data_IF_930717308778
#
_entry.id   IF_930717308778
#
_cell.length_a   1.000
_cell.length_b   1.000
_cell.length_c   1.000
_cell.angle_alpha   90.00
_cell.angle_beta   90.00
_cell.angle_gamma   90.00
#
_symmetry.space_group_name_H-M   'P 1'
#
loop_
_entity.id
_entity.type
_entity.pdbx_description
1 polymer ?
#
# COMPACT_ATOMS: atom_id res chain seq x y z
N UNK A 1 5.75 -38.74 6.04
CA UNK A 1 5.69 -37.52 5.36
C UNK A 1 6.41 -36.10 6.35
N UNK A 2 7.86 -35.79 5.81
CA UNK A 2 8.25 -34.80 7.30
C UNK A 2 7.67 -33.50 7.11
N UNK A 3 6.72 -33.28 8.05
CA UNK A 3 6.13 -32.05 7.68
C UNK A 3 6.86 -30.97 8.04
N UNK A 4 7.74 -29.79 7.16
CA UNK A 4 9.02 -28.89 7.97
C UNK A 4 8.31 -28.40 9.15
N UNK A 5 9.05 -28.29 10.05
CA UNK A 5 8.65 -27.98 11.18
C UNK A 5 8.17 -25.94 11.02
N UNK A 6 6.83 -26.06 10.60
CA UNK A 6 6.16 -24.57 10.36
C UNK A 6 6.78 -23.75 11.84
N UNK A 7 7.05 -22.62 11.71
CA UNK A 7 7.74 -21.75 12.70
C UNK A 7 6.13 -20.93 12.52
N UNK A 8 5.54 -21.14 13.89
CA UNK A 8 4.02 -20.22 14.10
C UNK A 8 4.79 -18.72 14.18
N UNK A 9 3.29 -18.09 12.99
CA UNK A 9 3.40 -17.02 12.62
C UNK A 9 3.72 -16.14 14.05
N UNK A 10 3.13 -16.32 15.24
CA UNK A 10 3.90 -15.67 16.48
C UNK A 10 5.27 -15.74 16.75
N UNK A 11 5.95 -16.74 16.50
CA UNK A 11 7.34 -17.05 16.66
C UNK A 11 7.62 -15.90 15.62
N UNK A 12 7.22 -15.85 14.29
CA UNK A 12 7.90 -15.55 13.38
C UNK A 12 7.83 -13.97 13.56
N UNK A 13 6.82 -13.27 14.44
CA UNK A 13 6.19 -11.77 14.30
C UNK A 13 7.68 -11.05 15.26
N UNK A 14 7.44 -12.10 16.62
CA UNK A 14 7.98 -12.01 18.02
C UNK A 14 9.81 -12.09 17.22
N UNK A 15 10.27 -12.75 16.81
CA UNK A 15 11.91 -12.84 16.12
C UNK A 15 11.82 -11.56 15.18
N UNK A 16 11.04 -10.83 14.31
CA UNK A 16 11.34 -10.24 13.66
C UNK A 16 11.60 -8.88 14.32
N UNK A 17 10.37 -8.60 15.19
CA UNK A 17 10.99 -7.33 16.29
C UNK A 17 11.45 -7.58 16.85
N UNK A 18 11.91 -8.61 17.61
CA UNK A 18 13.30 -8.52 18.06
C UNK A 18 14.50 -8.06 17.55
N UNK A 19 14.62 -8.38 16.09
CA UNK A 19 15.53 -7.97 15.40
C UNK A 19 15.45 -6.28 15.49
N UNK A 20 14.15 -5.88 15.31
CA UNK A 20 14.42 -4.38 14.04
C UNK A 20 14.42 -3.38 16.05
N UNK A 21 14.07 -4.24 16.99
CA UNK A 21 14.23 -3.47 18.67
C UNK A 21 15.71 -3.58 18.55
N UNK A 22 16.34 -4.41 18.84
CA UNK A 22 17.14 -4.80 19.08
C UNK A 22 18.63 -4.38 18.33
N UNK A 23 18.72 -4.09 16.98
CA UNK A 23 19.50 -4.24 15.71
C UNK A 23 20.84 -2.40 16.29
N UNK A 24 20.32 -2.26 17.08
CA UNK A 24 21.21 -0.49 17.33
C UNK A 24 21.95 -1.35 18.37
N UNK A 25 21.88 -2.47 19.02
CA UNK A 25 22.93 -3.12 19.89
C UNK A 25 23.64 -3.89 20.01
N UNK A 26 23.71 -4.04 18.70
CA UNK A 26 24.93 -4.96 17.31
C UNK A 26 25.60 -3.83 16.58
N UNK A 27 26.85 -4.28 16.48
CA UNK A 27 27.58 -4.23 15.22
C UNK A 27 26.95 -4.01 13.94
N UNK A 28 26.24 -5.09 13.62
CA UNK A 28 25.01 -4.92 11.96
C UNK A 28 23.96 -5.35 12.17
N UNK A 29 23.16 -5.25 11.85
CA UNK A 29 21.69 -6.26 11.50
C UNK A 29 22.15 -7.20 11.19
N UNK A 30 23.21 -8.30 10.73
CA UNK A 30 23.16 -9.59 10.37
C UNK A 30 23.60 -9.64 11.86
N UNK A 31 24.92 -9.35 12.88
CA UNK A 31 24.76 -10.15 14.16
C UNK A 31 23.69 -10.00 14.86
N UNK A 32 22.98 -9.22 15.14
CA UNK A 32 21.59 -8.94 15.42
C UNK A 32 20.85 -10.73 14.72
N UNK A 33 20.65 -10.42 13.46
CA UNK A 33 20.31 -11.83 13.37
C UNK A 33 20.48 -13.56 13.32
N UNK A 34 22.24 -13.57 13.42
CA UNK A 34 22.62 -14.55 14.11
C UNK A 34 22.33 -14.98 15.76
N UNK A 35 22.36 -13.84 16.30
CA UNK A 35 22.34 -13.61 17.69
C UNK A 35 20.96 -14.24 17.89
N UNK A 36 20.00 -13.61 17.22
CA UNK A 36 18.49 -13.92 17.91
C UNK A 36 17.90 -15.35 17.16
N UNK A 37 18.32 -15.95 15.94
CA UNK A 37 18.23 -16.81 15.31
C UNK A 37 18.78 -18.14 15.93
N UNK A 38 19.22 -17.92 17.11
CA UNK A 38 20.42 -18.96 17.75
C UNK A 38 19.02 -18.93 19.08
N UNK A 39 18.67 -18.17 19.55
CA UNK A 39 17.98 -17.62 20.39
C UNK A 39 16.22 -18.76 20.40
N UNK A 40 15.97 -18.19 18.98
CA UNK A 40 14.22 -19.05 18.17
C UNK A 40 14.92 -20.59 18.10
N UNK A 41 15.71 -20.82 17.81
CA UNK A 41 16.34 -22.58 17.48
C UNK A 41 16.08 -22.29 15.81
N UNK A 42 16.04 -21.21 15.00
CA UNK A 42 16.05 -20.83 13.62
C UNK A 42 17.51 -20.48 13.14
N UNK A 43 17.72 -20.75 11.87
CA UNK A 43 18.59 -20.45 10.90
C UNK A 43 18.79 -18.68 10.40
N UNK A 44 19.71 -18.35 10.80
CA UNK A 44 19.93 -16.91 10.21
C UNK A 44 19.05 -16.30 9.15
N UNK A 45 19.56 -17.28 8.22
CA UNK A 45 19.05 -17.13 6.77
C UNK A 45 17.31 -17.15 6.87
N UNK A 46 16.83 -18.01 7.64
CA UNK A 46 15.49 -17.76 7.49
C UNK A 46 14.94 -16.43 8.12
N UNK A 47 15.39 -16.39 9.31
CA UNK A 47 15.20 -14.68 10.38
C UNK A 47 15.43 -13.41 8.94
N UNK A 48 16.47 -13.73 8.47
CA UNK A 48 16.50 -12.72 7.25
C UNK A 48 15.30 -12.85 6.49
N UNK A 49 15.21 -13.92 5.93
CA UNK A 49 13.90 -13.83 4.92
C UNK A 49 12.13 -13.44 5.57
N UNK A 50 12.20 -13.47 6.79
CA UNK A 50 11.23 -13.01 7.57
C UNK A 50 11.30 -11.52 7.85
N UNK A 51 12.77 -11.10 8.21
CA UNK A 51 12.68 -9.54 8.16
C UNK A 51 12.29 -8.85 6.77
N UNK A 52 12.80 -9.02 5.84
CA UNK A 52 12.78 -8.95 4.42
C UNK A 52 11.36 -8.67 3.87
N UNK A 53 10.22 -10.01 4.39
CA UNK A 53 9.07 -9.88 3.87
C UNK A 53 8.23 -9.24 4.39
N UNK A 54 8.54 -8.53 5.99
CA UNK A 54 8.26 -7.74 6.50
C UNK A 54 8.52 -6.39 5.95
N UNK A 55 9.50 -6.06 6.11
CA UNK A 55 9.81 -5.03 5.59
C UNK A 55 8.85 -4.52 4.14
N UNK A 56 8.86 -5.62 3.27
CA UNK A 56 7.84 -5.25 1.87
C UNK A 56 6.37 -5.55 2.42
N UNK A 57 5.81 -5.62 3.10
CA UNK A 57 4.60 -5.88 4.09
C UNK A 57 4.37 -4.44 4.44
N UNK A 58 5.19 -3.52 5.48
CA UNK A 58 5.19 -1.98 5.92
C UNK A 58 5.36 -1.40 4.64
N UNK A 59 5.78 -1.89 3.58
CA UNK A 59 6.23 -0.73 2.44
C UNK A 59 4.92 -0.72 1.75
N UNK A 60 4.23 -1.78 1.15
CA UNK A 60 3.21 -1.87 0.76
C UNK A 60 1.57 -1.43 1.11
N UNK A 61 1.77 -1.51 3.06
CA UNK A 61 0.68 -0.66 3.55
C UNK A 61 1.05 0.49 4.06
N UNK A 62 2.07 1.12 4.11
CA UNK A 62 2.22 2.11 4.16
C UNK A 62 1.94 3.36 3.24
N UNK A 63 2.01 2.65 1.56
CA UNK A 63 1.88 3.23 0.18
C UNK A 63 0.42 3.10 -0.05
N UNK A 64 -0.42 2.39 0.43
CA UNK A 64 -1.32 1.95 -0.13
C UNK A 64 -2.84 2.76 1.08
N UNK A 65 -2.39 3.12 2.16
CA UNK A 65 -3.18 4.09 3.02
C UNK A 65 -3.40 5.78 2.65
N UNK A 66 -2.82 6.46 2.68
CA UNK A 66 -2.68 7.77 2.13
C UNK A 66 -3.35 7.77 0.55
N UNK A 67 -2.61 6.63 -0.19
CA UNK A 67 -3.27 6.88 -1.72
C UNK A 67 -3.80 6.65 -2.43
N UNK A 68 -4.85 5.36 -1.63
CA UNK A 68 -6.13 5.14 -1.63
C UNK A 68 -7.31 5.87 -1.26
N UNK A 69 -7.47 6.67 0.16
CA UNK A 69 -7.97 7.93 0.50
C UNK A 69 -8.25 8.87 -1.20
N UNK A 70 -6.70 9.58 -1.37
CA UNK A 70 -6.73 10.29 -2.72
C UNK A 70 -7.03 9.66 -3.79
N UNK A 71 -7.17 8.89 -4.26
CA UNK A 71 -7.56 8.32 -5.24
C UNK A 71 -9.03 8.11 -5.27
N UNK A 72 -9.69 7.77 -4.37
CA UNK A 72 -11.42 7.85 -3.86
C UNK A 72 -11.54 9.35 -4.05
N UNK A 73 -11.02 10.06 -3.09
CA UNK A 73 -11.64 11.92 -3.16
C UNK A 73 -11.22 12.56 -4.75
N UNK A 74 -10.32 12.14 -5.53
CA UNK A 74 -10.17 12.67 -6.89
C UNK A 74 -11.66 11.71 -7.81
N UNK A 75 -11.66 10.59 -7.25
CA UNK A 75 -12.63 9.66 -8.13
C UNK A 75 -14.01 10.78 -8.29
N UNK A 76 -14.49 10.89 -6.85
CA UNK A 76 -15.49 11.71 -6.65
C UNK A 76 -15.38 13.04 -7.68
N UNK A 77 -14.54 13.96 -7.29
CA UNK A 77 -14.28 14.83 -8.13
C UNK A 77 -14.45 14.72 -9.11
N UNK A 78 -13.73 13.84 -10.03
CA UNK A 78 -13.75 13.20 -11.34
C UNK A 78 -15.35 13.33 -11.95
N UNK A 79 -16.48 12.73 -11.35
CA UNK A 79 -17.25 12.24 -11.87
C UNK A 79 -18.13 13.59 -11.38
N UNK A 80 -18.49 14.11 -10.62
CA UNK A 80 -18.58 15.32 -10.23
C UNK A 80 -18.30 16.82 -11.47
N UNK A 81 -17.20 16.36 -11.55
CA UNK A 81 -16.48 17.53 -13.05
C UNK A 81 -17.06 17.13 -14.61
N UNK A 82 -17.61 15.89 -14.73
CA UNK A 82 -17.95 14.84 -15.64
C UNK A 82 -19.20 15.90 -16.05
N UNK A 83 -20.20 15.35 -14.67
CA UNK A 83 -21.54 15.55 -14.91
C UNK A 83 -22.00 17.13 -15.07
N UNK A 84 -21.14 18.23 -14.34
CA UNK A 84 -21.28 19.69 -14.69
C UNK A 84 -20.83 20.03 -16.40
N UNK A 85 -19.49 19.28 -16.96
CA UNK A 85 -19.20 19.60 -17.87
C UNK A 85 -20.55 19.01 -19.07
N UNK A 86 -21.26 17.91 -18.94
CA UNK A 86 -22.28 17.63 -19.49
C UNK A 86 -23.48 18.21 -19.63
N UNK A 87 -23.58 18.75 -18.06
CA UNK A 87 -24.90 20.22 -18.22
C UNK A 87 -24.12 21.28 -19.29
N UNK A 88 -23.28 21.84 -18.92
CA UNK A 88 -22.69 22.75 -19.69
C UNK A 88 -22.92 22.14 -21.38
N UNK A 89 -22.39 21.19 -21.76
CA UNK A 89 -22.25 20.54 -23.22
C UNK A 89 -24.14 21.03 -23.29
N UNK A 90 -24.87 20.33 -22.52
CA UNK A 90 -26.32 20.59 -22.97
C UNK A 90 -26.93 21.73 -23.24
N UNK A 91 -26.27 22.59 -22.20
CA UNK A 91 -26.96 23.94 -22.13
C UNK A 91 -26.27 25.02 -23.45
N UNK A 92 -25.58 24.56 -24.11
CA UNK A 92 -24.51 25.19 -24.95
C UNK A 92 -25.06 24.47 -26.45
N UNK A 93 -25.69 23.23 -26.58
CA UNK A 93 -26.42 22.71 -27.57
C UNK A 93 -27.63 23.69 -27.95
N UNK A 94 -28.12 23.48 -26.40
CA UNK A 94 -30.18 24.32 -26.62
C UNK A 94 -30.01 25.81 -26.95
N UNK A 95 -28.92 26.63 -26.47
CA UNK A 95 -28.66 27.67 -27.13
C UNK A 95 -27.59 27.80 -28.47
N UNK A 96 -27.31 26.60 -28.58
CA UNK A 96 -26.66 27.18 -30.12
C UNK A 96 -27.94 26.70 -30.76
N UNK A 97 -29.08 25.70 -30.79
CA UNK A 97 -30.09 25.52 -31.42
C UNK A 97 -31.13 26.80 -31.75
N UNK A 98 -31.06 27.09 -30.18
CA UNK A 98 -32.13 28.64 -30.30
C UNK A 98 -31.57 29.97 -31.10
N UNK A 99 -30.07 29.66 -31.40
CA UNK A 99 -29.59 30.89 -31.89
C UNK A 99 -29.77 30.81 -33.60
N UNK A 100 -30.21 29.22 -33.78
CA UNK A 100 -30.04 28.59 -35.85
C UNK A 100 -31.50 29.43 -35.51
N UNK A 101 -32.87 29.04 -34.47
CA UNK A 101 -34.08 29.21 -35.24
C UNK A 101 -34.50 30.14 -35.12
N UNK A 102 -33.81 31.72 -34.40
CA UNK A 102 -33.74 32.84 -34.28
C UNK A 102 -32.98 33.47 -36.09
N UNK A 103 -32.39 32.81 -36.78
CA UNK A 103 -31.96 33.46 -37.91
C UNK A 103 -32.98 33.53 -38.52
N UNK A 104 -33.47 35.20 -38.96
CA UNK A 104 -34.08 35.78 -40.03
C UNK A 104 -34.24 35.42 -41.13
N UNK A 105 -34.52 35.19 -42.10
CA UNK A 105 -34.80 35.37 -43.59
C UNK A 105 -34.11 37.20 -44.09
#
# INVERSE_FOLDING_TARGET
MNSPKRYSPEVRERAVRLVLEQQGEYPSKWAAICSIASKFGCTPETLRAWCKRSELTQEDSSANLPENERLKQLERENVELKRANEILRKAAAFFAQAELDRKPN
#
